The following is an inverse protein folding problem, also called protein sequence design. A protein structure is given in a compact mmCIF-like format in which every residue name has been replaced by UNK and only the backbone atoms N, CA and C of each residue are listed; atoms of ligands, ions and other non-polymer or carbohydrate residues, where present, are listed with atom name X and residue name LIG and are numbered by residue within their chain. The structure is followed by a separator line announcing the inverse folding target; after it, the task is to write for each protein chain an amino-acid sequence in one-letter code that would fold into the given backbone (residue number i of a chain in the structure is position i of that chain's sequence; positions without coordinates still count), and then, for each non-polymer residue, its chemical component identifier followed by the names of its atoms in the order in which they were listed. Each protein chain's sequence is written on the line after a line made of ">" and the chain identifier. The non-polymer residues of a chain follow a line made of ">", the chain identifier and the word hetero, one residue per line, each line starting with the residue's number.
data_IF_776855069722
#
_entry.id   IF_776855069722
#
_cell.length_a   1.000
_cell.length_b   1.000
_cell.length_c   1.000
_cell.angle_alpha   90.00
_cell.angle_beta   90.00
_cell.angle_gamma   90.00
#
_symmetry.space_group_name_H-M   'P 1'
#
loop_
_entity.id
_entity.type
_entity.pdbx_description
1 polymer ?
#
# COMPACT_ATOMS: atom_id res chain seq x y z
N UNK A 1 15.44 -20.78 -6.36
CA UNK A 1 16.21 -21.56 -5.72
C UNK A 1 16.77 -21.00 -4.09
N UNK A 2 16.86 -22.03 -3.32
CA UNK A 2 17.75 -20.93 -2.26
C UNK A 2 19.05 -21.02 -2.50
N UNK A 3 19.84 -20.12 -2.92
CA UNK A 3 20.92 -19.86 -3.43
C UNK A 3 21.56 -19.06 -4.47
N UNK A 4 19.86 -18.26 -5.04
CA UNK A 4 20.29 -17.36 -5.99
C UNK A 4 20.58 -15.77 -5.70
N UNK A 5 20.89 -15.86 -4.34
CA UNK A 5 21.22 -14.57 -4.18
C UNK A 5 22.08 -14.37 -3.22
N UNK A 6 22.85 -13.61 -2.72
CA UNK A 6 24.48 -13.11 -2.09
C UNK A 6 23.48 -12.42 -0.85
N UNK A 7 24.10 -12.68 0.63
CA UNK A 7 23.61 -11.90 1.71
C UNK A 7 24.49 -10.47 1.56
N UNK A 8 23.90 -9.13 2.12
CA UNK A 8 24.61 -8.12 2.32
C UNK A 8 26.06 -8.38 3.14
N UNK A 9 27.23 -7.33 3.20
CA UNK A 9 27.66 -7.14 4.15
C UNK A 9 27.61 -7.10 5.66
N UNK A 10 26.37 -7.45 6.38
CA UNK A 10 25.72 -7.40 7.39
C UNK A 10 25.24 -9.18 7.81
N UNK A 11 25.34 -9.72 6.33
CA UNK A 11 24.37 -11.19 6.38
C UNK A 11 22.53 -11.05 6.49
N UNK A 12 22.33 -9.71 5.86
CA UNK A 12 20.90 -9.45 5.76
C UNK A 12 20.68 -9.73 4.10
N UNK A 13 19.79 -9.26 4.07
CA UNK A 13 18.28 -9.67 2.61
C UNK A 13 18.46 -8.11 2.25
N UNK A 14 18.80 -7.01 2.80
CA UNK A 14 18.37 -5.53 2.37
C UNK A 14 19.82 -5.06 0.96
N UNK A 15 19.48 -4.73 0.47
CA UNK A 15 20.22 -4.29 -0.80
C UNK A 15 20.85 -2.74 -0.30
N UNK A 16 21.48 -2.51 0.08
CA UNK A 16 22.09 -1.34 1.24
C UNK A 16 22.43 -0.65 -0.18
N UNK A 17 22.75 -0.16 -1.01
CA UNK A 17 22.84 0.38 -2.33
C UNK A 17 21.70 0.92 -2.81
N UNK A 18 20.95 0.06 -2.74
CA UNK A 18 19.21 0.77 -3.41
C UNK A 18 18.76 1.67 -2.29
N UNK A 19 18.95 1.17 -0.96
CA UNK A 19 18.56 1.99 0.72
C UNK A 19 19.15 3.41 0.28
N UNK A 20 20.26 3.35 0.48
CA UNK A 20 21.26 4.40 0.25
C UNK A 20 20.57 5.56 -1.24
N UNK A 21 20.52 4.70 -2.17
CA UNK A 21 19.89 5.37 -3.14
C UNK A 21 18.57 6.03 -3.11
N UNK A 22 17.70 5.45 -2.48
CA UNK A 22 16.42 6.08 -2.52
C UNK A 22 16.13 7.17 -1.37
N UNK A 23 17.09 6.41 -0.03
CA UNK A 23 17.20 8.22 0.84
C UNK A 23 17.71 9.17 0.01
N UNK A 24 19.02 9.22 -0.58
CA UNK A 24 19.46 10.02 -1.68
C UNK A 24 18.79 11.11 -2.14
N UNK A 25 18.11 9.92 -3.11
CA UNK A 25 17.33 10.82 -4.52
C UNK A 25 16.08 11.51 -3.53
N UNK A 26 15.41 10.85 -2.68
CA UNK A 26 14.43 11.67 -1.65
C UNK A 26 14.74 13.17 -0.93
N UNK A 27 16.17 12.78 -0.36
CA UNK A 27 16.66 14.22 0.52
C UNK A 27 17.17 15.36 -1.12
N UNK A 28 17.73 15.36 -1.84
CA UNK A 28 17.78 16.03 -2.70
C UNK A 28 16.38 16.63 -3.26
N UNK A 29 15.23 15.90 -3.83
CA UNK A 29 14.73 16.00 -4.50
C UNK A 29 13.47 16.84 -3.85
N UNK A 30 13.33 16.71 -2.41
CA UNK A 30 12.68 17.48 -0.97
C UNK A 30 13.45 19.08 -0.65
N UNK A 31 15.02 18.60 -0.91
CA UNK A 31 15.68 19.90 -1.39
C UNK A 31 15.84 20.74 -1.57
N UNK A 32 15.17 20.43 -2.82
CA UNK A 32 15.32 21.09 -4.50
C UNK A 32 14.55 21.51 -4.68
N UNK A 33 13.22 20.94 -4.41
CA UNK A 33 11.83 21.27 -5.05
C UNK A 33 11.05 21.10 -3.98
N UNK A 34 10.65 21.57 -2.71
CA UNK A 34 10.26 21.59 -1.37
C UNK A 34 8.56 22.15 -1.99
N UNK A 35 7.72 21.15 -1.26
CA UNK A 35 6.42 20.84 -1.82
C UNK A 35 6.10 19.53 -3.03
N UNK A 36 6.74 19.02 -3.47
CA UNK A 36 7.15 17.43 -4.50
C UNK A 36 6.86 16.67 -3.36
N UNK A 37 5.72 15.58 -3.91
CA UNK A 37 5.12 14.54 -3.88
C UNK A 37 5.78 13.77 -4.02
N UNK A 38 6.71 12.35 -3.42
CA UNK A 38 7.09 11.63 -3.69
C UNK A 38 6.37 10.03 -2.75
N UNK A 39 5.76 9.14 -3.93
CA UNK A 39 4.93 8.10 -3.33
C UNK A 39 5.20 6.99 -3.60
N UNK A 40 5.89 6.25 -2.90
CA UNK A 40 6.22 5.04 -2.56
C UNK A 40 4.79 3.67 -2.79
N UNK A 41 4.89 2.75 -3.45
CA UNK A 41 4.13 1.54 -3.43
C UNK A 41 4.85 0.52 -2.71
N UNK A 42 5.13 -0.03 -1.57
CA UNK A 42 5.92 -1.30 -0.72
C UNK A 42 5.01 -2.17 -0.33
N UNK A 43 5.20 -3.58 -0.30
CA UNK A 43 4.39 -4.64 -0.10
C UNK A 43 4.98 -5.72 0.84
N UNK A 44 6.33 -4.86 1.43
CA UNK A 44 6.50 -6.04 2.18
C UNK A 44 6.78 -5.52 4.11
N UNK A 45 6.13 -4.65 4.39
CA UNK A 45 5.88 -4.30 5.66
C UNK A 45 7.26 -3.10 5.80
N UNK A 46 8.12 -2.84 4.99
CA UNK A 46 9.19 -2.20 5.42
C UNK A 46 8.65 -1.08 6.71
N UNK A 47 9.69 -1.13 7.47
CA UNK A 47 9.55 0.27 8.35
C UNK A 47 9.83 1.43 8.08
N UNK A 48 9.10 2.78 8.23
CA UNK A 48 9.64 3.99 8.16
C UNK A 48 9.90 4.69 6.53
N UNK A 49 8.88 4.21 5.68
CA UNK A 49 9.11 4.40 4.47
C UNK A 49 8.82 5.82 4.00
N UNK A 50 7.63 6.10 4.52
CA UNK A 50 7.06 7.87 4.87
C UNK A 50 8.03 8.78 5.81
N UNK A 51 8.80 8.32 6.49
CA UNK A 51 9.67 9.04 7.48
C UNK A 51 10.47 9.63 7.14
N UNK A 52 11.22 10.62 7.46
CA UNK A 52 12.63 11.45 7.08
C UNK A 52 13.88 10.46 7.15
N UNK A 53 14.53 10.96 6.20
CA UNK A 53 16.09 10.20 5.95
C UNK A 53 17.12 10.25 7.21
N UNK A 54 16.73 11.79 7.94
CA UNK A 54 17.15 11.51 9.41
C UNK A 54 17.30 10.87 10.60
N UNK A 55 15.85 10.34 10.60
CA UNK A 55 15.42 9.32 11.43
C UNK A 55 15.35 7.73 10.94
N UNK A 56 15.89 8.09 10.03
CA UNK A 56 16.07 6.54 9.21
C UNK A 56 15.53 6.12 8.56
N UNK A 57 14.37 6.97 8.15
CA UNK A 57 13.50 6.11 7.36
C UNK A 57 13.95 6.54 5.61
N UNK A 58 13.24 5.68 4.68
CA UNK A 58 13.50 6.23 3.42
C UNK A 58 13.19 7.50 2.61
N UNK A 59 12.72 8.02 3.38
CA UNK A 59 12.23 9.93 3.04
C UNK A 59 11.25 10.33 1.86
N UNK A 60 10.21 8.77 1.44
CA UNK A 60 9.09 9.00 0.75
C UNK A 60 8.16 10.05 1.47
N UNK A 61 7.15 10.90 0.66
CA UNK A 61 6.06 11.84 0.94
C UNK A 61 4.83 10.71 1.94
N UNK A 62 4.88 9.83 1.05
CA UNK A 62 4.18 9.23 1.19
C UNK A 62 3.88 7.31 0.74
N UNK A 63 3.25 6.62 1.25
CA UNK A 63 3.27 5.03 0.72
C UNK A 63 1.47 4.38 0.54
N UNK A 64 1.60 4.09 -0.48
CA UNK A 64 0.14 3.27 -0.97
C UNK A 64 -0.34 2.22 0.50
N UNK A 65 -1.19 2.41 0.64
CA UNK A 65 -1.66 1.59 1.99
C UNK A 65 -2.35 -0.07 1.32
N UNK A 66 -1.35 -1.00 0.07
CA UNK A 66 -1.96 -1.90 -0.21
C UNK A 66 -2.92 -2.73 0.48
N UNK A 67 -2.64 -3.25 2.05
CA UNK A 67 -3.38 -3.54 3.03
C UNK A 67 -4.63 -3.01 3.13
N UNK A 68 -5.16 -1.96 3.47
CA UNK A 68 -6.67 -1.51 3.07
C UNK A 68 -6.74 -1.16 1.52
N UNK A 69 -6.06 -1.33 0.58
CA UNK A 69 -6.59 -1.73 -0.30
C UNK A 69 -7.53 -3.30 -0.76
N UNK A 70 -6.62 -4.22 0.14
CA UNK A 70 -7.31 -5.45 -0.13
C UNK A 70 -8.36 -5.71 0.84
N UNK A 71 -8.07 -5.13 1.91
CA UNK A 71 -9.38 -5.53 2.88
C UNK A 71 -10.62 -4.76 2.43
N UNK A 72 -10.39 -3.63 2.18
CA UNK A 72 -11.64 -2.97 1.85
C UNK A 72 -12.20 -3.53 0.16
N UNK A 73 -11.46 -4.55 -0.62
CA UNK A 73 -12.41 -4.42 -1.53
C UNK A 73 -12.57 -6.16 -1.17
N UNK A 74 -11.58 -6.76 -0.41
CA UNK A 74 -12.46 -7.89 -0.18
C UNK A 74 -13.57 -7.76 0.66
N UNK A 75 -13.67 -6.55 1.53
CA UNK A 75 -15.19 -6.39 2.68
C UNK A 75 -16.51 -5.93 1.27
N UNK A 76 -15.98 -5.06 0.21
CA UNK A 76 -16.94 -5.14 -0.57
C UNK A 76 -17.65 -6.04 -1.35
N UNK A 77 -16.90 -7.02 -1.63
CA UNK A 77 -17.30 -8.35 -2.67
C UNK A 77 -17.66 -8.87 -1.90
N UNK A 78 -17.89 -9.39 -0.57
CA UNK A 78 -18.61 -10.33 0.12
C UNK A 78 -20.38 -9.52 0.50
N UNK A 79 -21.38 -10.65 -0.07
CA UNK A 79 -22.76 -10.92 0.46
C UNK A 79 -22.80 -9.68 1.89
N UNK A 80 -23.86 -8.63 1.70
CA UNK A 80 -24.18 -7.96 2.55
C UNK A 80 -24.50 -8.32 3.74
N UNK A 81 -25.10 -9.83 3.86
CA UNK A 81 -25.00 -10.55 4.90
C UNK A 81 -24.65 -11.14 5.46
N UNK A 82 -23.13 -11.40 4.84
CA UNK A 82 -21.89 -12.06 5.40
C UNK A 82 -21.25 -10.99 6.03
N UNK A 83 -21.21 -9.44 5.71
CA UNK A 83 -20.07 -8.77 6.02
C UNK A 83 -20.59 -8.48 7.50
N UNK A 84 -21.10 -9.10 8.39
CA UNK A 84 -21.10 -8.82 10.01
C UNK A 84 -19.45 -9.65 10.37
N UNK A 85 -19.47 -10.75 9.85
CA UNK A 85 -18.27 -11.77 10.16
C UNK A 85 -17.36 -11.43 9.88
N UNK A 86 -16.83 -10.16 9.20
CA UNK A 86 -15.66 -9.59 8.51
C UNK A 86 -15.64 -8.51 8.51
N UNK A 87 -16.54 -7.92 9.91
CA UNK A 87 -15.95 -6.22 10.31
C UNK A 87 -14.62 -5.66 10.80
N UNK A 88 -13.99 -6.59 10.51
CA UNK A 88 -12.51 -6.48 10.87
C UNK A 88 -11.22 -5.84 9.46
N UNK A 89 -12.17 -6.07 8.33
CA UNK A 89 -11.76 -5.48 7.00
C UNK A 89 -11.95 -4.52 7.27
N UNK A 90 -12.82 -3.67 7.44
CA UNK A 90 -12.70 -1.98 7.34
C UNK A 90 -12.10 -1.57 8.86
N UNK A 91 -11.69 -2.63 10.04
CA UNK A 91 -11.08 -1.79 11.17
C UNK A 91 -9.91 -1.97 11.12
N UNK A 92 -9.51 -2.84 11.10
CA UNK A 92 -8.07 -3.42 11.34
C UNK A 92 -6.95 -2.47 10.36
N UNK A 93 -6.85 -1.40 9.36
CA UNK A 93 -6.50 -0.84 8.72
C UNK A 93 -6.06 0.18 10.47
N UNK A 94 -6.98 0.76 10.85
CA UNK A 94 -6.87 1.80 11.55
C UNK A 94 -5.90 1.48 12.75
N UNK A 95 -5.21 0.34 12.99
CA UNK A 95 -4.83 0.13 13.89
C UNK A 95 -3.26 0.48 13.54
N UNK A 96 -2.68 0.32 11.95
CA UNK A 96 -1.41 1.29 11.70
C UNK A 96 -1.58 2.28 10.86
N UNK A 97 -3.11 2.70 10.83
CA UNK A 97 -2.93 3.79 9.53
C UNK A 97 -1.99 5.17 10.24
N UNK A 98 -1.53 5.41 11.10
CA UNK A 98 -0.62 6.80 11.51
C UNK A 98 0.98 5.99 11.55
N UNK A 99 1.12 4.80 11.32
CA UNK A 99 2.47 4.45 11.25
C UNK A 99 3.35 4.97 10.33
N UNK A 100 2.89 5.67 9.01
CA UNK A 100 3.02 5.81 7.95
C UNK A 100 1.85 7.09 7.21
N UNK A 101 2.54 8.20 6.21
CA UNK A 101 1.78 9.02 5.54
C UNK A 101 0.97 8.01 4.41
N UNK A 102 -0.37 7.42 4.39
CA UNK A 102 -1.21 6.28 3.59
C UNK A 102 -1.79 7.34 2.59
N UNK A 103 -1.64 6.72 1.16
CA UNK A 103 -2.58 7.30 0.31
C UNK A 103 -3.36 5.69 0.12
N UNK A 104 -4.63 5.85 -0.13
CA UNK A 104 -5.45 4.96 -0.10
C UNK A 104 -5.84 4.44 -1.64
N UNK A 105 -5.56 3.41 -2.21
CA UNK A 105 -5.16 3.80 -3.86
C UNK A 105 -6.24 2.63 -4.31
N UNK A 106 -7.11 3.16 -4.92
CA UNK A 106 -7.41 1.94 -6.48
C UNK A 106 -7.13 1.84 -7.80
N UNK A 107 -5.59 0.86 -7.65
CA UNK A 107 -4.92 1.47 -9.38
C UNK A 107 -5.29 0.45 -10.42
N UNK A 108 -4.68 0.70 -11.33
CA UNK A 108 -4.97 0.24 -12.31
C UNK A 108 -4.15 -1.22 -12.49
N UNK A 109 -3.95 -2.31 -11.40
CA UNK A 109 -3.59 -3.03 -11.01
C UNK A 109 -4.73 -4.19 -10.70
N UNK A 110 -5.58 -3.11 -10.03
CA UNK A 110 -6.63 -3.51 -9.38
C UNK A 110 -7.91 -4.43 -10.15
N UNK A 111 -7.94 -3.40 -11.85
CA UNK A 111 -8.74 -3.85 -12.02
C UNK A 111 -8.60 -4.66 -14.06
N UNK A 112 -7.28 -5.48 -13.64
CA UNK A 112 -6.74 -6.34 -15.14
C UNK A 112 -6.51 -7.92 -14.91
N UNK A 113 -6.05 -8.18 -15.86
CA UNK A 113 -5.78 -9.76 -15.44
C UNK A 113 -7.16 -10.54 -14.81
N UNK A 114 -7.94 -10.26 -14.93
CA UNK A 114 -9.57 -11.26 -14.62
C UNK A 114 -9.69 -11.19 -12.97
N UNK A 115 -9.53 -9.42 -12.57
CA UNK A 115 -9.81 -9.34 -11.13
C UNK A 115 -11.05 -7.88 -11.66
N UNK A 116 -11.73 -8.03 -12.84
CA UNK A 116 -12.50 -7.43 -13.32
C UNK A 116 -12.74 -6.31 -12.76
N UNK A 117 -13.82 -5.07 -13.10
CA UNK A 117 -14.03 -4.01 -12.98
C UNK A 117 -14.20 -3.58 -11.26
N UNK A 118 -14.19 -2.31 -10.97
CA UNK A 118 -14.43 -2.07 -9.82
C UNK A 118 -16.15 -2.26 -9.58
N UNK A 119 -17.00 -2.09 -10.94
CA UNK A 119 -18.07 -2.91 -10.23
C UNK A 119 -18.87 -4.20 -10.14
N UNK A 120 -17.70 -5.04 -11.20
CA UNK A 120 -17.70 -6.16 -11.03
C UNK A 120 -17.34 -6.95 -9.47
N UNK A 121 -16.50 -6.24 -8.63
CA UNK A 121 -16.05 -6.81 -7.62
C UNK A 121 -17.02 -6.41 -6.43
N UNK A 122 -18.35 -5.43 -6.92
CA UNK A 122 -19.31 -5.57 -5.95
C UNK A 122 -20.48 -6.34 -5.83
N UNK A 123 -20.87 -6.73 -4.61
CA UNK A 123 -21.86 -8.14 -4.58
C UNK A 123 -23.19 -7.83 -4.61
N UNK A 124 -24.21 -8.54 -5.21
CA UNK A 124 -25.74 -7.86 -5.58
C UNK A 124 -26.04 -8.09 -7.24
N UNK A 125 -27.38 -7.34 -6.91
CA UNK A 125 -27.84 -7.22 -8.28
C UNK A 125 -27.11 -5.42 -9.09
N UNK A 126 -27.12 -5.59 -10.25
CA UNK A 126 -26.53 -3.95 -11.01
C UNK A 126 -27.19 -2.62 -10.30
N UNK A 127 -28.34 -2.57 -9.46
CA UNK A 127 -28.77 -1.16 -8.59
C UNK A 127 -28.02 -1.71 -6.94
N UNK A 128 -27.51 -2.88 -6.73
CA UNK A 128 -27.24 -2.91 -5.48
C UNK A 128 -25.51 -2.49 -5.73
N UNK A 129 -24.81 -3.09 -6.61
CA UNK A 129 -23.56 -2.65 -7.60
C UNK A 129 -23.34 -1.55 -7.61
N UNK A 130 -24.20 -1.12 -8.66
CA UNK A 130 -23.92 0.44 -8.25
C UNK A 130 -23.89 1.31 -6.95
N UNK A 131 -24.86 0.67 -5.91
CA UNK A 131 -24.75 1.37 -4.99
C UNK A 131 -23.73 1.65 -4.03
N UNK A 132 -23.35 0.00 -4.28
CA UNK A 132 -21.88 -0.68 -3.01
C UNK A 132 -21.00 0.40 -3.55
N UNK A 133 -20.61 0.56 -5.15
CA UNK A 133 -19.39 1.35 -6.00
C UNK A 133 -19.40 2.86 -5.16
N UNK A 134 -20.90 3.34 -5.00
CA UNK A 134 -20.77 4.65 -4.48
C UNK A 134 -20.34 4.62 -2.41
N UNK A 135 -20.26 3.78 -2.29
CA UNK A 135 -20.05 3.77 -0.36
C UNK A 135 -18.37 3.82 -0.56
#
# INVERSE_FOLDING_TARGET
>A
EAGDWVPNIYGGRENLEAVDFLRHLNAVTHERFPGTLIVAEESTAWPQVSRPTWLGGLGFSMKWNMGWMHDTLSYMSKDPVYRHFHHDLLTFGLLYCFTENFVLPFSHDEVVHGKGSMLDKMSGDDWQRFASLRL
#
